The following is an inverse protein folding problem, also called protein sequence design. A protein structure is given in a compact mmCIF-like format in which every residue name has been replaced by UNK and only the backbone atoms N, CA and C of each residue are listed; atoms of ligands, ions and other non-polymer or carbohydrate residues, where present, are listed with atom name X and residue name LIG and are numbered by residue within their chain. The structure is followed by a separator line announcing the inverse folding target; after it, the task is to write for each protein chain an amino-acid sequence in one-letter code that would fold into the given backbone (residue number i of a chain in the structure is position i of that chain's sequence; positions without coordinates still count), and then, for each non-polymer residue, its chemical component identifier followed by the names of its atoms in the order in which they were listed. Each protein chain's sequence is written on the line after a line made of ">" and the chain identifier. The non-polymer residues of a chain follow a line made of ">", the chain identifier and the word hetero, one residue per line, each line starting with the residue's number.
data_IF_515851263196
#
_entry.id   IF_515851263196
#
_cell.length_a   1.000
_cell.length_b   1.000
_cell.length_c   1.000
_cell.angle_alpha   90.00
_cell.angle_beta   90.00
_cell.angle_gamma   90.00
#
_symmetry.space_group_name_H-M   'P 1'
#
loop_
_entity.id
_entity.type
_entity.pdbx_description
1 polymer ?
#
# COMPACT_ATOMS: atom_id res chain seq x y z
N UNK A 1 19.22 -11.55 -4.43
CA UNK A 1 18.12 -11.96 -3.11
C UNK A 1 17.17 -10.34 -3.73
N UNK A 2 15.60 -11.20 -3.53
CA UNK A 2 14.77 -10.45 -3.77
C UNK A 2 14.19 -9.46 -2.68
N UNK A 3 14.28 -8.34 -2.53
CA UNK A 3 13.99 -7.52 -1.23
C UNK A 3 13.15 -7.45 -0.83
N UNK A 4 11.94 -7.99 -1.93
CA UNK A 4 10.59 -8.01 -1.28
C UNK A 4 9.95 -9.34 -0.70
N UNK A 5 10.06 -8.87 0.55
CA UNK A 5 9.82 -10.28 1.69
C UNK A 5 9.01 -10.18 2.73
N UNK A 6 8.48 -9.00 2.61
CA UNK A 6 7.94 -8.37 4.13
C UNK A 6 6.66 -9.04 4.13
N UNK A 7 6.01 -9.29 3.05
CA UNK A 7 4.97 -10.21 2.94
C UNK A 7 4.72 -11.49 4.28
N UNK A 8 6.06 -12.16 4.30
CA UNK A 8 6.13 -13.16 4.92
C UNK A 8 5.68 -12.87 6.73
N UNK A 9 6.36 -11.39 6.91
CA UNK A 9 6.23 -11.81 8.75
C UNK A 9 4.56 -10.89 8.53
N UNK A 10 4.10 -10.14 7.32
CA UNK A 10 2.64 -9.73 7.44
C UNK A 10 1.42 -11.52 7.57
N UNK A 11 2.43 -12.32 6.53
CA UNK A 11 1.32 -12.92 6.74
C UNK A 11 1.10 -13.85 8.07
N UNK A 12 2.16 -14.18 8.81
CA UNK A 12 2.17 -14.47 9.97
C UNK A 12 0.73 -13.42 11.08
N UNK A 13 1.52 -12.01 10.84
CA UNK A 13 0.61 -11.23 11.35
C UNK A 13 -1.05 -11.61 11.32
N UNK A 14 -1.40 -11.74 9.87
CA UNK A 14 -3.20 -11.95 9.80
C UNK A 14 -3.36 -12.78 9.78
N UNK A 15 -2.83 -13.96 9.60
CA UNK A 15 -3.14 -15.28 10.50
C UNK A 15 -3.74 -15.21 12.17
N UNK A 16 -3.31 -14.19 12.88
CA UNK A 16 -3.82 -13.37 14.07
C UNK A 16 -4.18 -12.53 14.13
N UNK A 17 -4.68 -11.81 13.46
CA UNK A 17 -5.70 -10.63 13.01
C UNK A 17 -6.73 -10.17 13.24
N UNK A 18 -7.95 -10.10 14.27
CA UNK A 18 -9.31 -10.27 13.90
C UNK A 18 -9.81 -8.75 13.70
N UNK A 19 -11.35 -8.86 14.19
CA UNK A 19 -11.72 -7.92 13.68
C UNK A 19 -11.74 -6.57 14.36
N UNK A 20 -11.43 -6.75 16.48
CA UNK A 20 -10.64 -5.70 17.19
C UNK A 20 -9.58 -5.25 16.59
N UNK A 21 -8.67 -5.40 15.77
CA UNK A 21 -7.95 -4.94 15.23
C UNK A 21 -7.85 -3.51 14.36
N UNK A 22 -6.52 -2.57 15.32
CA UNK A 22 -6.61 -1.30 14.16
C UNK A 22 -6.46 -1.31 12.79
N UNK A 23 -5.95 -2.59 12.77
CA UNK A 23 -5.67 -3.12 11.22
C UNK A 23 -7.56 -3.66 10.55
N UNK A 24 -8.21 -3.66 11.41
CA UNK A 24 -10.13 -3.55 10.80
C UNK A 24 -10.83 -2.26 10.88
N UNK A 25 -9.94 -1.16 10.97
CA UNK A 25 -10.80 0.47 10.43
C UNK A 25 -9.95 1.05 9.61
N UNK A 26 -10.89 1.04 8.92
CA UNK A 26 -10.27 1.86 7.27
C UNK A 26 -10.25 3.61 7.83
N UNK A 27 -9.17 3.69 7.43
CA UNK A 27 -8.64 4.88 6.85
C UNK A 27 -9.43 6.01 6.80
N UNK A 28 -9.54 7.38 7.44
CA UNK A 28 -11.00 8.35 7.59
C UNK A 28 -10.66 8.83 5.88
N UNK A 29 -9.10 9.17 5.80
CA UNK A 29 -9.31 10.39 4.65
C UNK A 29 -9.11 9.36 2.98
N UNK A 30 -8.90 8.27 3.12
CA UNK A 30 -9.08 6.95 2.16
C UNK A 30 -10.62 6.77 1.89
N UNK A 31 -11.26 7.19 2.92
CA UNK A 31 -12.95 6.59 2.87
C UNK A 31 -13.48 8.11 2.34
N UNK A 32 -13.06 9.47 2.39
CA UNK A 32 -12.74 10.75 2.43
C UNK A 32 -12.64 10.33 1.06
N UNK A 33 -11.37 10.42 -0.35
CA UNK A 33 -11.53 9.81 -1.41
C UNK A 33 -12.45 9.28 -1.73
N UNK A 34 -12.66 7.77 -1.52
CA UNK A 34 -13.36 6.99 -2.08
C UNK A 34 -15.04 7.37 -2.18
N UNK A 35 -15.34 8.14 -1.47
CA UNK A 35 -16.90 8.94 -1.45
C UNK A 35 -17.07 9.90 -3.34
N UNK A 36 -15.80 10.46 -3.26
CA UNK A 36 -15.37 11.18 -4.31
C UNK A 36 -15.60 10.70 -5.87
N UNK A 37 -15.17 9.27 -5.90
CA UNK A 37 -15.33 8.38 -7.16
C UNK A 37 -16.05 8.06 -7.69
N UNK A 38 -16.28 8.08 -8.82
CA UNK A 38 -17.82 7.40 -9.44
C UNK A 38 -18.12 5.97 -9.36
N UNK A 39 -19.17 6.32 -8.90
CA UNK A 39 -20.33 4.77 -8.31
C UNK A 39 -20.01 3.66 -9.47
N UNK A 40 -19.36 3.56 -10.54
CA UNK A 40 -18.86 2.37 -11.75
C UNK A 40 -17.61 2.44 -11.47
N UNK A 41 -16.89 3.22 -10.72
CA UNK A 41 -15.06 3.21 -10.48
C UNK A 41 -14.71 1.53 -10.00
N UNK A 42 -13.72 1.46 -11.12
CA UNK A 42 -13.35 0.11 -10.75
C UNK A 42 -11.63 0.93 -10.06
N UNK A 43 -11.66 -0.21 -8.79
CA UNK A 43 -11.06 0.21 -7.89
C UNK A 43 -10.22 -0.97 -7.16
N UNK A 44 -8.88 -0.71 -7.27
CA UNK A 44 -7.91 -1.55 -6.70
C UNK A 44 -7.36 -1.30 -5.10
N UNK A 45 -7.50 -2.29 -4.42
CA UNK A 45 -6.85 -2.43 -3.35
C UNK A 45 -5.35 -2.66 -3.19
N UNK A 46 -4.57 -2.63 -3.70
CA UNK A 46 -3.02 -3.11 -3.26
C UNK A 46 -2.06 -2.90 -2.33
N UNK A 47 -1.66 -4.09 -1.79
CA UNK A 47 -1.36 -5.04 -0.34
C UNK A 47 -2.70 -4.85 0.61
N UNK A 48 -3.41 -5.19 0.16
CA UNK A 48 -5.00 -5.12 0.89
C UNK A 48 -4.99 -5.93 2.46
N UNK A 49 -3.95 -6.59 3.03
CA UNK A 49 -4.15 -6.71 3.88
C UNK A 49 -5.22 -7.95 4.48
N UNK A 50 -5.94 -7.03 5.63
CA UNK A 50 -7.20 -8.01 5.85
C UNK A 50 -8.67 -7.19 5.51
N UNK A 51 -8.14 -6.39 4.49
CA UNK A 51 -9.37 -5.93 3.73
C UNK A 51 -10.25 -4.79 4.15
N UNK A 52 -9.57 -3.83 5.27
CA UNK A 52 -10.31 -2.88 5.50
C UNK A 52 -10.76 -2.24 4.87
N UNK A 53 -9.91 -1.27 3.73
CA UNK A 53 -10.34 -0.64 2.85
C UNK A 53 -11.03 -1.15 1.68
N UNK A 54 -10.78 -2.63 0.66
CA UNK A 54 -11.51 -2.97 -0.17
C UNK A 54 -12.92 -3.46 0.49
N UNK A 55 -13.43 -3.96 1.80
CA UNK A 55 -14.45 -4.62 2.07
C UNK A 55 -15.56 -3.56 2.56
N UNK A 56 -14.70 -1.72 2.59
CA UNK A 56 -15.85 -0.93 2.77
C UNK A 56 -15.84 -0.23 1.57
N UNK A 57 -14.83 -0.02 0.35
CA UNK A 57 -15.33 0.12 -1.21
C UNK A 57 -16.59 -0.53 -1.41
N UNK A 58 -16.48 -2.57 -1.69
CA UNK A 58 -17.40 -3.03 -1.57
C UNK A 58 -18.57 -2.83 -1.16
N UNK A 59 -18.75 -2.43 0.07
CA UNK A 59 -19.92 -2.09 0.54
C UNK A 59 -20.42 -0.54 0.07
N UNK A 60 -19.75 0.18 -0.10
CA UNK A 60 -20.20 1.55 -0.77
C UNK A 60 -20.49 1.31 -2.26
N UNK A 61 -20.57 -0.14 -2.91
CA UNK A 61 -20.73 -0.56 -4.19
C UNK A 61 -19.79 -0.15 -5.08
N UNK A 62 -18.80 0.02 -4.78
CA UNK A 62 -17.19 0.06 -6.16
C UNK A 62 -17.58 -1.28 -6.61
N UNK A 63 -16.89 -1.02 -7.72
CA UNK A 63 -16.02 -2.64 -8.31
C UNK A 63 -14.86 -2.44 -7.88
N UNK A 64 -15.14 -3.64 -7.03
CA UNK A 64 -13.12 -3.54 -6.30
C UNK A 64 -12.59 -5.39 -6.63
N UNK A 65 -11.22 -4.49 -7.28
CA UNK A 65 -10.24 -5.60 -6.70
C UNK A 65 -9.20 -5.52 -5.24
N UNK A 66 -9.07 -6.42 -4.80
CA UNK A 66 -7.86 -6.45 -3.96
C UNK A 66 -7.04 -7.44 -4.39
N UNK A 67 -5.93 -7.25 -3.88
CA UNK A 67 -4.41 -8.10 -4.09
C UNK A 67 -3.59 -8.29 -2.63
N UNK A 68 -3.18 -8.98 -2.45
CA UNK A 68 -1.88 -9.44 -1.29
C UNK A 68 -1.07 -10.45 -1.72
N UNK A 69 -0.07 -9.96 -1.25
CA UNK A 69 1.31 -11.43 -1.02
C UNK A 69 1.04 -12.36 -0.27
N UNK A 70 0.49 -11.95 0.73
CA UNK A 70 0.53 -13.05 1.72
C UNK A 70 -0.83 -13.71 1.97
N UNK A 71 -0.63 -15.43 1.64
CA UNK A 71 -2.23 -15.85 1.71
C UNK A 71 -3.15 -15.98 2.21
N UNK A 72 -2.83 -15.42 3.65
CA UNK A 72 -3.56 -15.51 4.94
C UNK A 72 -4.70 -13.99 5.08
N UNK A 73 -3.85 -12.93 4.21
CA UNK A 73 -4.48 -11.97 3.77
C UNK A 73 -5.98 -11.95 3.00
N UNK A 74 -5.70 -12.76 1.78
CA UNK A 74 -6.57 -13.04 1.08
C UNK A 74 -7.49 -14.35 1.68
N UNK A 75 -7.47 -14.95 2.33
CA UNK A 75 -8.23 -15.89 3.06
C UNK A 75 -9.14 -15.43 4.23
N UNK A 76 -8.67 -14.27 4.70
CA UNK A 76 -9.41 -13.30 5.43
C UNK A 76 -10.30 -12.57 5.19
N UNK A 77 -9.57 -11.73 3.94
CA UNK A 77 -10.93 -10.82 3.04
C UNK A 77 -12.09 -11.85 2.50
N UNK A 78 -11.41 -13.00 1.54
CA UNK A 78 -12.85 -14.09 1.44
C UNK A 78 -13.85 -14.31 2.38
N UNK A 79 -13.38 -14.49 3.41
CA UNK A 79 -13.95 -14.97 4.83
C UNK A 79 -15.49 -13.87 5.11
N UNK A 80 -14.64 -12.85 4.93
CA UNK A 80 -15.28 -11.33 5.75
C UNK A 80 -16.14 -11.10 4.61
N UNK A 81 -15.66 -10.99 3.01
CA UNK A 81 -16.39 -10.82 1.81
C UNK A 81 -17.79 -11.64 2.10
N UNK A 82 -17.43 -12.89 2.00
CA UNK A 82 -18.49 -13.80 2.26
C UNK A 82 -19.86 -13.79 3.29
N UNK A 83 -18.70 -13.88 4.55
CA UNK A 83 -19.96 -13.10 5.46
C UNK A 83 -21.09 -11.77 5.30
N UNK A 84 -20.34 -10.52 4.50
CA UNK A 84 -21.19 -9.60 4.57
C UNK A 84 -21.80 -9.35 2.82
N UNK A 85 -22.01 -10.80 2.39
CA UNK A 85 -22.55 -10.61 1.06
C UNK A 85 -21.67 -9.88 0.38
N UNK A 86 -20.61 -9.40 -0.04
CA UNK A 86 -19.72 -9.01 -0.84
C UNK A 86 -19.03 -9.59 -1.78
N UNK A 87 -19.33 -8.83 -3.24
CA UNK A 87 -18.06 -9.35 -4.06
C UNK A 87 -17.46 -8.65 -4.44
N UNK A 88 -15.91 -8.97 -4.97
CA UNK A 88 -14.71 -8.82 -5.37
C UNK A 88 -13.73 -9.77 -5.89
N UNK A 89 -12.83 -8.97 -7.12
CA UNK A 89 -12.19 -10.09 -7.41
C UNK A 89 -10.78 -9.58 -6.39
N UNK A 90 -10.57 -10.92 -5.84
CA UNK A 90 -9.38 -11.50 -4.66
C UNK A 90 -8.49 -12.33 -5.79
N UNK A 91 -7.09 -11.73 -5.33
CA UNK A 91 -6.14 -12.18 -5.90
C UNK A 91 -5.03 -12.21 -5.10
N UNK A 92 -3.91 -13.37 -5.48
CA UNK A 92 -2.87 -13.44 -4.20
C UNK A 92 -1.59 -12.95 -5.38
N UNK A 93 -0.62 -11.91 -5.08
CA UNK A 93 0.05 -11.80 -5.61
C UNK A 93 1.19 -10.57 -5.34
N UNK A 94 2.22 -10.28 -5.94
CA UNK A 94 3.44 -9.09 -5.69
C UNK A 94 2.87 -7.77 -6.32
N UNK A 95 3.16 -6.78 -5.58
CA UNK A 95 3.36 -5.50 -6.05
C UNK A 95 4.08 -5.00 -7.18
N UNK A 96 4.88 -5.78 -7.82
CA UNK A 96 5.96 -5.83 -9.03
C UNK A 96 5.37 -6.50 -10.20
N UNK A 97 4.25 -7.23 -10.12
CA UNK A 97 3.84 -7.95 -11.13
C UNK A 97 2.12 -7.85 -10.97
N UNK A 98 1.78 -6.97 -11.04
CA UNK A 98 0.23 -6.97 -11.21
C UNK A 98 -0.59 -8.10 -11.91
N UNK A 99 -1.75 -8.87 -11.65
CA UNK A 99 -1.91 -9.90 -12.11
C UNK A 99 -3.53 -9.04 -12.90
N UNK A 100 -3.75 -8.09 -13.74
CA UNK A 100 -4.12 -7.15 -13.93
C UNK A 100 -3.98 -6.41 -15.78
N UNK A 101 -5.00 -6.54 -16.62
CA UNK A 101 -4.17 -6.11 -17.55
C UNK A 101 -4.41 -4.09 -17.74
N UNK A 102 -3.23 -4.10 -18.68
CA UNK A 102 -3.24 -2.85 -18.50
C UNK A 102 -4.29 -1.76 -18.65
N UNK A 103 -4.77 -0.31 -17.94
CA UNK A 103 -5.88 0.76 -18.23
C UNK A 103 -7.10 0.16 -17.78
N UNK A 104 -6.97 -0.75 -16.12
CA UNK A 104 -8.24 -0.98 -15.85
C UNK A 104 -8.83 -0.93 -14.75
N UNK A 105 -8.27 0.00 -14.03
CA UNK A 105 -8.87 0.84 -12.83
C UNK A 105 -8.95 2.34 -13.25
N UNK A 106 -10.32 2.91 -12.41
CA UNK A 106 -9.84 4.26 -12.01
C UNK A 106 -9.21 4.81 -10.98
N UNK A 107 -9.13 3.70 -10.07
CA UNK A 107 -8.24 4.31 -8.72
C UNK A 107 -7.57 3.00 -8.03
N UNK A 108 -6.22 3.17 -8.10
CA UNK A 108 -5.56 2.25 -7.02
C UNK A 108 -5.10 2.91 -5.61
N UNK A 109 -5.40 1.89 -4.54
CA UNK A 109 -5.22 2.51 -3.39
C UNK A 109 -3.78 1.46 -2.47
N UNK A 110 -3.16 1.90 -1.99
CA UNK A 110 -1.53 1.66 -1.56
C UNK A 110 -1.23 1.89 -0.12
N UNK A 111 -1.84 1.42 0.82
CA UNK A 111 -1.73 1.79 1.81
C UNK A 111 -0.94 1.51 3.00
N UNK A 112 0.35 1.75 3.13
CA UNK A 112 1.24 1.56 4.22
C UNK A 112 1.94 -0.12 3.62
N UNK A 113 2.59 0.16 2.16
CA UNK A 113 2.31 -1.08 1.41
C UNK A 113 3.77 -1.19 0.34
N UNK A 114 3.82 0.08 -0.35
CA UNK A 114 4.95 0.35 -1.79
C UNK A 114 6.08 0.55 -1.44
N UNK A 115 6.43 0.93 0.04
CA UNK A 115 7.71 0.90 0.14
C UNK A 115 8.58 -0.44 0.82
N UNK A 116 7.46 -1.72 0.81
CA UNK A 116 8.31 -2.55 1.17
C UNK A 116 9.21 -3.58 0.57
N UNK A 117 10.58 -3.26 0.27
CA UNK A 117 11.53 -3.54 -0.68
C UNK A 117 13.07 -2.22 -0.47
N UNK A 118 13.70 -2.35 -1.51
CA UNK A 118 14.57 -1.46 -2.00
C UNK A 118 14.24 -0.74 -3.33
N UNK A 119 14.98 0.42 -3.45
CA UNK A 119 14.21 1.61 -4.77
C UNK A 119 13.86 0.60 -6.11
N UNK A 120 14.07 -0.03 -6.19
CA UNK A 120 14.11 -1.10 -7.50
C UNK A 120 12.68 -1.65 -7.20
N UNK A 121 12.28 -2.47 -6.15
CA UNK A 121 11.09 -2.85 -5.59
C UNK A 121 10.41 -1.61 -5.41
N UNK A 122 10.28 -0.47 -5.06
CA UNK A 122 9.41 0.35 -5.06
C UNK A 122 9.32 0.80 -6.32
N UNK A 123 10.14 1.13 -7.65
CA UNK A 123 10.54 1.74 -8.78
C UNK A 123 9.07 0.80 -9.30
N UNK A 124 9.56 -0.63 -9.43
CA UNK A 124 8.86 -1.79 -10.42
C UNK A 124 7.37 -1.58 -10.12
N UNK A 125 7.08 -1.36 -8.29
CA UNK A 125 5.39 -1.01 -8.24
C UNK A 125 4.75 -0.15 -8.39
N UNK A 126 5.42 0.78 -8.67
CA UNK A 126 4.62 2.19 -9.23
C UNK A 126 4.58 2.43 -10.66
N UNK A 127 5.40 1.59 -11.23
CA UNK A 127 4.79 1.30 -13.01
C UNK A 127 4.26 -0.07 -12.80
N UNK A 128 4.18 -0.70 -12.25
CA UNK A 128 2.92 -1.35 -12.46
C UNK A 128 1.32 -0.86 -12.06
N UNK A 129 1.45 -0.02 -11.25
CA UNK A 129 0.24 1.17 -10.74
C UNK A 129 0.33 1.74 -11.91
N UNK A 130 1.37 2.31 -12.19
CA UNK A 130 0.97 3.27 -13.66
C UNK A 130 0.16 2.50 -14.73
N UNK A 131 0.84 1.22 -15.04
CA UNK A 131 0.25 0.15 -15.95
C UNK A 131 -1.20 0.26 -16.19
N UNK A 132 -1.39 -0.61 -14.75
CA UNK A 132 -2.86 -0.66 -14.61
C UNK A 132 -3.81 0.13 -14.83
N UNK A 133 -3.86 1.76 -13.96
CA UNK A 133 -4.40 2.98 -14.26
C UNK A 133 -4.64 2.98 -15.36
N UNK A 134 -5.88 3.53 -15.61
CA UNK A 134 -6.17 4.03 -16.81
C UNK A 134 -5.59 5.85 -16.87
N UNK A 135 -5.52 6.20 -18.08
CA UNK A 135 -5.32 7.43 -18.35
C UNK A 135 -6.29 8.49 -17.62
N UNK A 136 -5.77 9.19 -16.51
CA UNK A 136 -6.60 10.27 -15.61
C UNK A 136 -7.18 9.40 -14.48
N UNK A 137 -6.87 8.18 -14.26
CA UNK A 137 -6.75 7.56 -13.08
C UNK A 137 -6.47 7.70 -12.01
N UNK A 138 -6.57 7.74 -10.93
CA UNK A 138 -5.66 8.24 -9.94
C UNK A 138 -4.96 7.40 -8.81
N UNK A 139 -3.49 7.38 -8.30
CA UNK A 139 -3.23 6.67 -6.98
C UNK A 139 -3.44 6.92 -5.86
N UNK A 140 -3.36 6.43 -4.61
CA UNK A 140 -3.70 7.43 -3.51
C UNK A 140 -2.72 6.35 -2.68
N UNK A 141 -1.87 6.96 -1.73
CA UNK A 141 -1.25 5.83 -0.98
C UNK A 141 0.05 6.47 -0.39
N UNK A 142 0.98 5.60 0.69
CA UNK A 142 1.60 6.16 1.15
C UNK A 142 3.19 5.87 1.20
N UNK A 143 4.28 6.24 1.30
CA UNK A 143 5.80 6.25 1.60
C UNK A 143 6.27 5.85 2.67
N UNK A 144 6.98 5.37 3.25
CA UNK A 144 7.50 6.20 4.70
C UNK A 144 8.74 6.93 4.03
N UNK A 145 8.26 8.53 5.22
CA UNK A 145 9.79 9.41 4.83
C UNK A 145 11.30 9.24 5.39
N UNK A 146 11.92 9.61 4.85
CA UNK A 146 13.66 9.36 5.13
C UNK A 146 13.61 10.16 6.43
N UNK A 147 12.98 11.36 7.14
CA UNK A 147 12.43 12.00 8.33
C UNK A 147 12.55 10.95 9.33
N UNK A 148 11.45 9.31 8.53
CA UNK A 148 11.57 8.52 9.96
C UNK A 148 12.60 7.64 10.70
N UNK A 149 13.64 7.21 9.56
CA UNK A 149 15.07 7.26 9.70
C UNK A 149 15.43 7.06 11.10
N UNK A 150 16.21 8.43 11.81
CA UNK A 150 16.56 8.77 12.82
C UNK A 150 15.79 8.21 13.94
N UNK A 151 14.51 8.63 13.99
CA UNK A 151 13.42 8.28 14.65
C UNK A 151 13.24 6.48 14.96
N UNK A 152 13.61 5.48 14.07
CA UNK A 152 14.11 4.27 13.80
C UNK A 152 15.28 4.00 14.94
N UNK A 153 16.32 4.52 14.65
CA UNK A 153 17.83 4.39 14.87
C UNK A 153 17.72 4.59 15.99
N UNK A 154 16.57 5.94 16.76
CA UNK A 154 16.45 6.00 18.18
C UNK A 154 16.45 4.86 19.49
N UNK A 155 15.30 3.81 18.20
CA UNK A 155 15.22 2.95 18.94
C UNK A 155 15.41 1.76 19.27
N UNK A 156 16.14 1.30 17.65
CA UNK A 156 16.81 -0.36 17.42
C UNK A 156 17.67 0.43 16.94
N UNK A 157 18.80 -0.62 16.70
CA UNK A 157 19.96 -0.87 15.79
C UNK A 157 19.45 -0.98 14.68
N UNK A 158 20.24 -0.50 13.58
CA UNK A 158 19.69 -0.83 12.09
C UNK A 158 20.92 -0.63 11.42
N UNK A 159 20.96 -0.98 9.76
CA UNK A 159 21.80 -0.85 8.86
C UNK A 159 21.22 -0.21 7.47
N UNK A 160 22.15 0.39 6.62
CA UNK A 160 21.48 0.81 5.25
C UNK A 160 22.20 -0.06 4.71
N UNK A 161 21.40 -1.04 3.53
CA UNK A 161 21.76 -2.31 2.95
C UNK A 161 21.88 -1.54 1.61
N UNK A 162 21.49 -0.80 1.28
CA UNK A 162 20.98 -0.21 -0.58
C UNK A 162 20.83 1.31 -0.16
N UNK A 163 20.99 2.13 -0.93
CA UNK A 163 20.32 3.37 -1.26
C UNK A 163 18.92 3.95 -0.58
N UNK A 164 19.15 4.31 0.85
CA UNK A 164 17.32 4.69 1.55
C UNK A 164 16.67 3.72 2.18
N UNK A 165 17.65 2.35 1.44
CA UNK A 165 16.85 0.98 2.27
C UNK A 165 17.70 0.56 3.41
N UNK A 166 16.76 0.22 4.40
CA UNK A 166 16.92 0.02 5.70
C UNK A 166 16.69 -1.39 6.32
N UNK A 167 17.02 -1.83 7.12
CA UNK A 167 16.76 -2.97 8.00
C UNK A 167 17.28 -2.87 8.65
N UNK A 168 16.19 -3.46 10.26
CA UNK A 168 16.32 -2.87 12.13
C UNK A 168 15.84 -4.39 12.95
N UNK A 169 16.97 -3.79 14.09
CA UNK A 169 17.09 -5.46 14.92
C UNK A 169 15.95 -5.07 15.77
N UNK A 170 15.64 -6.29 16.22
CA UNK A 170 14.00 -6.52 16.73
C UNK A 170 12.56 -6.95 16.31
N UNK A 171 11.83 -6.85 17.67
CA UNK A 171 10.54 -7.66 16.72
C UNK A 171 9.72 -6.10 15.57
N UNK A 172 8.80 -6.94 14.54
CA UNK A 172 8.19 -5.97 13.64
C UNK A 172 8.50 -6.51 12.11
N UNK A 173 7.94 -5.56 11.26
CA UNK A 173 8.38 -5.65 10.25
C UNK A 173 9.72 -5.39 9.42
N UNK A 174 10.17 -4.08 9.95
CA UNK A 174 11.42 -3.67 9.78
C UNK A 174 12.51 -4.42 9.91
N UNK A 175 12.35 -5.86 10.20
CA UNK A 175 13.87 -6.64 10.20
C UNK A 175 13.62 -6.71 8.38
N UNK A 176 12.56 -6.71 7.71
CA UNK A 176 12.51 -6.81 6.14
C UNK A 176 13.29 -5.26 5.37
N UNK A 177 13.80 -5.73 4.10
CA UNK A 177 14.03 -4.46 3.87
C UNK A 177 12.54 -3.11 3.68
N UNK A 178 13.24 -2.24 4.22
CA UNK A 178 12.00 -0.63 3.73
C UNK A 178 12.54 0.38 3.40
N UNK A 179 12.26 0.63 2.50
CA UNK A 179 12.58 2.26 1.61
C UNK A 179 12.21 3.25 2.12
N UNK A 180 13.16 3.92 2.74
CA UNK A 180 12.92 5.39 3.35
C UNK A 180 12.98 6.65 2.24
N UNK A 181 11.86 6.82 1.70
CA UNK A 181 11.50 8.11 0.83
C UNK A 181 12.21 9.26 1.12
N UNK A 182 13.41 10.20 0.53
CA UNK A 182 13.47 11.33 0.15
C UNK A 182 12.45 12.24 -0.27
N UNK A 183 12.35 13.66 -0.34
CA UNK A 183 11.39 13.72 -1.10
C UNK A 183 11.76 14.38 -2.95
N UNK A 184 12.71 14.66 -2.81
CA UNK A 184 13.76 14.53 -4.32
C UNK A 184 13.48 12.94 -5.16
N UNK A 185 13.37 11.98 -4.39
CA UNK A 185 12.95 10.35 -4.81
C UNK A 185 11.78 10.56 -5.06
N UNK A 186 10.84 10.60 -4.26
CA UNK A 186 9.49 10.63 -3.98
C UNK A 186 9.13 11.30 -5.44
N UNK A 187 9.07 12.29 -6.08
CA UNK A 187 8.77 13.42 -7.13
C UNK A 187 9.55 12.73 -8.62
N UNK A 188 10.87 12.34 -8.33
CA UNK A 188 11.45 11.25 -9.18
C UNK A 188 10.80 10.01 -9.67
N UNK A 189 10.34 8.82 -8.65
CA UNK A 189 9.98 7.80 -8.98
C UNK A 189 8.45 8.13 -8.93
N UNK A 190 7.61 8.85 -9.24
CA UNK A 190 6.24 9.25 -9.53
C UNK A 190 6.13 10.48 -10.90
N UNK A 191 7.16 10.36 -11.69
CA UNK A 191 7.77 11.00 -13.15
C UNK A 191 6.46 11.14 -14.47
N UNK A 192 5.79 9.61 -14.02
CA UNK A 192 4.51 9.68 -14.68
C UNK A 192 3.39 10.05 -14.49
N UNK A 193 2.91 10.52 -13.05
CA UNK A 193 2.41 11.28 -12.27
C UNK A 193 2.16 13.01 -12.86
N UNK A 194 0.43 13.04 -12.67
CA UNK A 194 0.51 14.33 -12.04
C UNK A 194 0.13 14.44 -10.41
N UNK A 195 1.24 15.23 -9.73
CA UNK A 195 1.10 15.21 -8.64
C UNK A 195 0.14 16.18 -7.81
N UNK A 196 -1.38 15.18 -7.27
CA UNK A 196 -2.10 16.27 -6.77
C UNK A 196 -1.99 16.76 -5.34
N UNK A 197 -1.57 16.06 -4.48
CA UNK A 197 -1.54 15.96 -3.32
C UNK A 197 -0.22 15.60 -2.83
N UNK A 198 1.18 16.26 -1.75
CA UNK A 198 2.35 15.12 -1.16
C UNK A 198 2.00 16.22 -0.30
N UNK A 199 2.18 15.08 1.16
CA UNK A 199 2.27 15.91 2.38
C UNK A 199 2.90 14.84 3.14
N UNK A 200 4.00 15.28 3.90
CA UNK A 200 4.43 14.70 4.89
C UNK A 200 4.64 14.76 6.01
N UNK A 201 3.66 13.64 6.60
CA UNK A 201 3.12 14.05 7.88
C UNK A 201 3.27 12.66 8.90
N UNK A 202 3.28 12.92 10.10
CA UNK A 202 3.01 11.66 11.19
C UNK A 202 1.87 10.71 11.28
N UNK A 203 1.70 9.71 11.11
CA UNK A 203 0.96 8.75 11.26
C UNK A 203 0.26 8.56 13.34
N UNK A 204 -0.13 7.21 13.25
CA UNK A 204 -0.84 7.35 15.22
C UNK A 204 0.20 7.50 15.55
N UNK A 205 1.61 7.35 15.47
CA UNK A 205 1.99 7.17 16.67
C UNK A 205 3.32 8.58 16.25
N UNK A 206 4.13 9.61 17.53
CA UNK A 206 5.17 10.44 16.78
C UNK A 206 6.42 9.79 16.75
N UNK A 207 6.67 10.45 15.28
CA UNK A 207 8.38 10.07 14.43
C UNK A 207 7.81 8.85 13.80
N UNK A 208 6.30 8.29 13.16
CA UNK A 208 6.07 7.66 12.38
C UNK A 208 5.69 8.28 10.97
N UNK A 209 6.90 9.29 10.58
CA UNK A 209 6.38 9.86 9.47
C UNK A 209 6.47 9.28 8.12
N UNK A 210 5.04 9.46 7.44
CA UNK A 210 4.90 9.10 6.05
C UNK A 210 4.65 10.25 4.79
N UNK A 211 4.89 10.08 3.83
CA UNK A 211 4.47 10.50 2.32
C UNK A 211 3.33 10.07 1.84
N UNK A 212 1.94 10.95 1.88
CA UNK A 212 0.82 10.91 1.57
C UNK A 212 0.87 11.22 0.62
N UNK A 213 0.56 10.68 -0.32
CA UNK A 213 0.19 10.70 -1.95
C UNK A 213 -0.94 10.31 -2.35
N UNK A 214 -1.19 11.33 -2.87
CA UNK A 214 -2.42 11.52 -4.28
C UNK A 214 -2.14 11.71 -5.51
N UNK A 215 -1.93 11.21 -6.80
CA UNK A 215 -1.36 11.69 -8.07
C UNK A 215 -2.51 11.06 -9.30
N UNK A 216 -2.39 11.64 -10.16
CA UNK A 216 -3.33 11.39 -11.53
C UNK A 216 -2.17 10.64 -12.63
N UNK A 217 -2.70 9.53 -13.13
CA UNK A 217 -1.97 9.46 -14.39
C UNK A 217 -1.79 10.01 -15.34
N UNK A 218 -0.63 10.49 -15.73
CA UNK A 218 -1.03 11.44 -17.09
C UNK A 218 -0.81 10.62 -18.09
N UNK A 219 -1.77 11.09 -19.52
CA UNK A 219 -1.86 10.42 -20.58
C UNK A 219 -0.94 9.52 -21.27
#
# INVERSE_FOLDING_TARGET
>A
MTTDSAHSYWNDQWARTDASSKWATPEAEVMAHAQTLPKSAQVLDLGAGIGRHALAFAAMGLDVAALDAAPESVAAIQRAATAAGLMMDLRQGMMTELPFPDASFDHVLSWNVIYHGDETVVAGSIAEIARVLKPGGTFMGTMLSARRVPVELAKASGREISRNTWVFDGPGDKVHPHYFCPARDLVALFAGFELVSLVDREHDTPGSWHWHVLAERVA
#
